data_IF_706918395776
#
_entry.id   IF_706918395776
#
_cell.length_a   1.000
_cell.length_b   1.000
_cell.length_c   1.000
_cell.angle_alpha   90.00
_cell.angle_beta   90.00
_cell.angle_gamma   90.00
#
_symmetry.space_group_name_H-M   'P 1'
#
loop_
_entity.id
_entity.type
_entity.pdbx_description
1 polymer ?
#
# COMPACT_ATOMS: atom_id res chain seq x y z
N UNK A 1 -18.58 1.30 2.60
CA UNK A 1 -18.36 1.38 0.90
C UNK A 1 -17.86 0.03 0.62
N UNK A 2 -18.82 -0.62 -0.70
CA UNK A 2 -18.19 -1.80 -0.86
C UNK A 2 -16.97 -1.84 -2.00
N UNK A 3 -16.51 -3.03 -2.01
CA UNK A 3 -15.09 -3.02 -2.93
C UNK A 3 -15.18 -2.16 -3.97
N UNK A 4 -16.12 -2.96 -4.65
CA UNK A 4 -16.16 -2.35 -6.54
C UNK A 4 -16.76 -1.03 -6.28
N UNK A 5 -17.36 -0.11 -4.97
CA UNK A 5 -17.17 0.95 -5.44
C UNK A 5 -16.24 2.00 -5.04
N UNK A 6 -14.84 1.05 -3.78
CA UNK A 6 -13.52 1.64 -4.02
C UNK A 6 -12.82 1.32 -4.88
N UNK A 7 -13.18 0.58 -5.47
CA UNK A 7 -12.11 0.53 -6.87
C UNK A 7 -12.48 1.52 -7.86
N UNK A 8 -13.62 1.86 -7.86
CA UNK A 8 -14.11 2.90 -9.20
C UNK A 8 -13.81 3.92 -8.56
N UNK A 9 -13.90 4.19 -7.03
CA UNK A 9 -13.31 5.51 -6.63
C UNK A 9 -11.56 5.93 -7.00
N UNK A 10 -11.04 4.65 -6.86
CA UNK A 10 -9.68 4.81 -7.23
C UNK A 10 -9.26 5.03 -8.78
N UNK A 11 -10.30 4.56 -9.44
CA UNK A 11 -10.27 4.48 -10.54
C UNK A 11 -10.18 5.82 -11.03
N UNK A 12 -11.00 6.54 -10.60
CA UNK A 12 -11.37 8.21 -10.56
C UNK A 12 -10.33 9.16 -9.65
N UNK A 13 -9.47 8.73 -9.40
CA UNK A 13 -8.93 9.84 -8.74
C UNK A 13 -8.93 10.28 -7.75
N UNK A 14 -10.24 9.90 -6.46
CA UNK A 14 -10.91 10.71 -6.14
C UNK A 14 -9.83 10.57 -4.44
N UNK A 15 -10.45 11.54 -3.81
CA UNK A 15 -9.47 11.51 -2.80
C UNK A 15 -9.78 10.32 -1.69
N UNK A 16 -8.38 9.75 -1.72
CA UNK A 16 -8.90 8.10 -0.25
C UNK A 16 -8.27 8.80 0.84
N UNK A 17 -8.71 8.30 2.23
CA UNK A 17 -8.14 8.04 3.40
C UNK A 17 -7.22 7.11 3.35
N UNK A 18 -6.52 7.26 4.38
CA UNK A 18 -5.57 5.81 4.92
C UNK A 18 -6.63 4.77 5.64
N UNK A 19 -7.30 5.64 6.54
CA UNK A 19 -7.94 4.88 6.82
C UNK A 19 -9.10 3.72 5.93
N UNK A 20 -9.88 4.40 5.09
CA UNK A 20 -11.10 3.82 4.38
C UNK A 20 -10.27 2.72 4.04
N UNK A 21 -9.05 2.57 3.18
CA UNK A 21 -7.90 1.48 2.24
C UNK A 21 -7.83 0.90 3.67
N UNK A 22 -7.59 0.66 4.92
CA UNK A 22 -7.73 -0.16 5.90
C UNK A 22 -8.45 -0.88 6.16
N UNK A 23 -9.84 0.02 6.08
CA UNK A 23 -11.32 -0.46 6.70
C UNK A 23 -11.97 -1.67 5.21
N UNK A 24 -11.36 -1.25 3.91
CA UNK A 24 -11.97 -1.74 3.14
C UNK A 24 -11.03 -3.06 2.78
N UNK A 25 -9.65 -3.12 3.15
CA UNK A 25 -8.52 -4.37 3.50
C UNK A 25 -9.48 -5.05 4.61
N UNK A 26 -9.50 -4.78 5.42
CA UNK A 26 -9.97 -5.74 6.53
C UNK A 26 -11.58 -6.21 6.25
N UNK A 27 -12.46 -5.57 5.46
CA UNK A 27 -13.92 -5.97 5.81
C UNK A 27 -13.84 -7.07 4.21
N UNK A 28 -12.54 -6.97 3.48
CA UNK A 28 -12.51 -8.06 2.17
C UNK A 28 -11.78 -9.08 2.14
N UNK A 29 -10.48 -8.83 2.87
CA UNK A 29 -9.53 -10.14 2.87
C UNK A 29 -8.91 -10.22 4.20
N UNK A 30 -8.56 -11.72 4.35
CA UNK A 30 -7.42 -11.62 5.31
C UNK A 30 -6.01 -11.35 5.39
N UNK A 31 -5.60 -10.95 5.70
CA UNK A 31 -4.73 -10.31 6.40
C UNK A 31 -3.86 -11.28 6.84
N UNK A 32 -2.52 -11.68 6.48
CA UNK A 32 -1.36 -12.49 7.12
C UNK A 32 -0.14 -11.73 7.02
N UNK A 33 0.28 -11.45 8.21
CA UNK A 33 1.50 -10.66 8.32
C UNK A 33 2.62 -11.61 7.91
N UNK A 34 2.99 -10.70 6.40
CA UNK A 34 4.23 -11.06 5.75
C UNK A 34 5.11 -10.47 5.59
N UNK A 35 6.32 -10.46 5.62
CA UNK A 35 7.93 -10.02 5.19
C UNK A 35 7.62 -9.56 3.69
N UNK A 36 8.26 -8.23 3.45
CA UNK A 36 8.35 -7.64 2.15
C UNK A 36 9.40 -6.86 1.98
N UNK A 37 10.18 -6.54 1.36
CA UNK A 37 11.60 -5.80 0.48
C UNK A 37 10.55 -4.46 0.07
N UNK A 38 11.18 -3.14 0.07
CA UNK A 38 11.25 -2.13 -0.86
C UNK A 38 12.20 -1.63 -1.14
N UNK A 39 12.59 -1.06 -2.56
CA UNK A 39 13.31 -0.24 -2.97
C UNK A 39 14.52 -0.80 -3.78
N UNK A 40 15.48 -0.36 -4.19
CA UNK A 40 16.72 -1.56 -5.24
C UNK A 40 17.81 -1.27 -5.08
N UNK A 41 18.76 -1.77 -4.83
CA UNK A 41 20.56 -1.71 -4.44
C UNK A 41 20.91 -1.13 -3.14
N UNK A 42 21.17 -0.24 -2.85
CA UNK A 42 22.00 -0.23 -1.59
C UNK A 42 20.98 0.75 -0.53
N UNK A 43 19.26 1.31 -1.31
CA UNK A 43 18.35 1.94 -0.58
C UNK A 43 17.15 0.76 -0.44
N UNK A 44 17.49 -0.25 -0.22
CA UNK A 44 16.50 -1.75 0.14
C UNK A 44 15.92 -1.47 1.36
N UNK A 45 15.03 -1.72 1.41
CA UNK A 45 14.06 -1.60 3.01
C UNK A 45 13.58 -3.26 3.23
N UNK A 46 13.91 -3.42 4.26
CA UNK A 46 13.14 -4.97 3.84
C UNK A 46 12.44 -4.46 5.53
N UNK A 47 11.08 -5.04 5.34
CA UNK A 47 9.89 -5.00 6.44
C UNK A 47 9.84 -6.36 7.08
N UNK A 48 10.16 -6.87 7.93
CA UNK A 48 9.46 -8.22 8.49
C UNK A 48 8.09 -8.21 8.85
N UNK A 49 7.69 -9.66 8.41
CA UNK A 49 6.49 -9.84 9.19
C UNK A 49 6.00 -9.14 10.39
N UNK A 50 4.92 -8.26 10.07
CA UNK A 50 4.33 -7.74 11.60
C UNK A 50 5.05 -6.14 11.59
N UNK A 51 5.58 -6.12 11.29
CA UNK A 51 5.97 -4.76 10.95
C UNK A 51 5.66 -3.68 9.30
N UNK A 52 5.20 -2.40 9.95
CA UNK A 52 4.75 -1.65 8.46
C UNK A 52 3.28 -2.06 7.96
N UNK A 53 2.62 -2.97 8.83
CA UNK A 53 1.73 -3.94 8.29
C UNK A 53 0.19 -2.69 7.76
N UNK A 54 0.15 -1.57 7.90
CA UNK A 54 -0.56 -0.83 6.98
C UNK A 54 0.05 -0.60 5.32
N UNK A 55 1.33 -0.47 5.24
CA UNK A 55 1.76 -0.71 4.03
C UNK A 55 2.56 -1.96 3.24
N UNK A 56 2.42 -2.94 3.98
CA UNK A 56 2.07 -4.35 3.60
C UNK A 56 0.69 -4.67 3.02
N UNK A 57 -0.01 -4.16 3.68
CA UNK A 57 -1.70 -4.36 3.42
C UNK A 57 -1.90 -3.71 2.06
N UNK A 58 -1.51 -2.43 2.37
CA UNK A 58 -1.49 -1.18 0.85
C UNK A 58 -0.74 -2.44 -0.30
N UNK A 59 0.21 -2.14 -0.46
CA UNK A 59 0.93 -2.72 -1.30
C UNK A 59 0.68 -4.17 -2.06
N UNK A 60 0.22 -5.13 -1.11
CA UNK A 60 -0.67 -6.09 -1.35
C UNK A 60 -1.77 -5.88 -1.95
N UNK A 61 -3.02 -4.84 -1.67
CA UNK A 61 -4.07 -4.86 -1.95
C UNK A 61 -3.97 -4.39 -3.13
N UNK A 62 -3.20 -3.24 -3.43
CA UNK A 62 -2.52 -2.51 -5.12
C UNK A 62 -2.37 -3.66 -5.53
N UNK A 63 -0.99 -4.50 -5.71
CA UNK A 63 -0.85 -5.72 -6.38
C UNK A 63 -1.48 -6.13 -7.14
N UNK A 64 -2.37 -7.11 -6.06
CA UNK A 64 -4.03 -7.65 -6.48
C UNK A 64 -4.93 -7.01 -7.73
N UNK A 65 -5.15 -5.63 -7.78
CA UNK A 65 -5.87 -4.80 -8.24
C UNK A 65 -4.98 -4.54 -9.47
N UNK A 66 -4.04 -4.75 -9.87
CA UNK A 66 -3.18 -4.35 -10.58
C UNK A 66 -3.03 -2.75 -10.88
N UNK A 67 -3.08 -2.06 -9.61
CA UNK A 67 -3.19 -0.27 -9.27
C UNK A 67 -1.74 -0.11 -10.04
N UNK A 68 -1.40 1.02 -10.42
CA UNK A 68 -0.28 1.44 -11.10
C UNK A 68 0.58 2.49 -9.83
N UNK A 69 1.36 3.20 -9.98
CA UNK A 69 2.39 4.14 -8.40
C UNK A 69 1.37 4.13 -8.00
N UNK A 70 0.83 5.67 -8.55
CA UNK A 70 -0.38 7.00 -8.28
C UNK A 70 -1.39 6.33 -7.73
N UNK A 71 -2.03 5.71 -7.83
CA UNK A 71 -3.03 4.93 -7.51
C UNK A 71 -2.60 4.35 -6.10
N UNK A 72 -1.52 3.57 -5.85
CA UNK A 72 -1.60 3.41 -4.78
C UNK A 72 -0.84 3.93 -3.61
N UNK A 73 -0.05 5.30 -4.27
CA UNK A 73 0.62 6.13 -3.44
C UNK A 73 -1.02 6.63 -2.68
N UNK A 74 -1.95 7.19 -3.58
CA UNK A 74 -3.19 7.92 -2.97
C UNK A 74 -3.76 6.53 -1.86
N UNK A 75 -3.39 5.96 -1.90
CA UNK A 75 -3.93 4.67 -1.13
C UNK A 75 -3.52 5.32 0.47
N UNK A 76 -2.41 5.68 0.62
CA UNK A 76 -1.84 6.21 1.86
C UNK A 76 -2.43 7.40 2.39
N UNK A 77 -3.42 7.81 1.90
CA UNK A 77 -4.16 9.37 2.18
C UNK A 77 -3.17 10.73 2.47
N UNK A 78 -3.23 11.06 3.69
CA UNK A 78 -2.29 12.35 4.55
C UNK A 78 -1.02 11.55 4.24
N UNK A 79 -0.37 10.61 5.02
CA UNK A 79 0.82 10.35 5.35
C UNK A 79 1.71 10.35 3.67
N UNK A 80 0.77 10.21 2.47
CA UNK A 80 1.60 10.31 1.45
C UNK A 80 1.15 12.12 0.88
N UNK A 81 -0.04 12.49 0.81
CA UNK A 81 -0.37 13.83 0.09
C UNK A 81 0.80 14.67 1.15
N UNK A 82 0.05 14.65 2.50
CA UNK A 82 0.55 15.73 3.21
C UNK A 82 2.14 15.56 4.11
N UNK A 83 2.09 14.31 5.13
CA UNK A 83 3.78 14.05 5.62
C UNK A 83 4.66 13.98 4.64
N UNK A 84 4.51 13.56 3.70
CA UNK A 84 5.50 13.46 2.14
C UNK A 84 5.45 14.03 1.50
N UNK A 85 4.63 14.20 0.58
CA UNK A 85 4.98 15.27 -0.44
C UNK A 85 4.84 16.73 -0.08
N UNK A 86 4.51 17.31 1.22
CA UNK A 86 5.23 18.77 1.77
C UNK A 86 6.58 18.53 2.42
N UNK A 87 6.95 17.76 2.35
CA UNK A 87 8.15 17.17 3.53
C UNK A 87 8.95 16.83 2.55
N UNK A 88 9.92 17.10 1.40
CA UNK A 88 10.36 16.27 0.67
C UNK A 88 12.29 15.62 0.48
N UNK A 89 12.60 16.70 1.83
CA UNK A 89 13.35 16.04 2.72
C UNK A 89 13.15 15.30 4.09
N UNK A 90 12.00 15.02 4.35
CA UNK A 90 11.75 14.15 5.81
C UNK A 90 12.36 12.85 5.78
N UNK A 91 12.63 12.18 6.47
CA UNK A 91 12.48 10.50 6.81
C UNK A 91 11.84 9.59 7.48
N UNK A 92 10.57 9.95 8.09
CA UNK A 92 9.47 9.09 7.89
C UNK A 92 8.94 8.60 6.73
N UNK A 93 7.64 7.62 7.08
CA UNK A 93 7.14 7.01 5.82
C UNK A 93 8.45 6.69 5.25
N UNK A 94 9.00 6.03 5.55
CA UNK A 94 10.11 5.34 4.32
C UNK A 94 9.61 4.17 3.05
N UNK A 95 8.58 3.31 3.47
CA UNK A 95 8.03 2.48 2.97
C UNK A 95 7.33 3.17 1.70
N UNK A 96 6.95 4.87 1.88
CA UNK A 96 5.82 5.63 0.90
C UNK A 96 7.00 6.07 -0.36
N UNK A 97 8.00 6.38 0.28
CA UNK A 97 9.30 7.23 -0.37
C UNK A 97 10.42 6.52 -1.11
N UNK A 98 10.32 5.09 -0.89
CA UNK A 98 10.78 4.26 -1.23
C UNK A 98 10.39 3.67 -2.32
N UNK A 99 8.44 3.67 -2.25
CA UNK A 99 8.06 3.24 -3.76
C UNK A 99 7.81 4.80 -4.29
N UNK A 100 7.57 5.56 -4.43
CA UNK A 100 7.63 6.97 -4.93
C UNK A 100 9.05 6.86 -6.04
N UNK A 101 10.34 6.50 -5.54
CA UNK A 101 11.28 6.12 -6.09
C UNK A 101 11.66 4.77 -7.07
N UNK A 102 11.17 3.85 -6.70
CA UNK A 102 11.67 2.51 -7.39
C UNK A 102 10.17 1.70 -7.64
N UNK A 103 8.58 2.20 -7.34
CA UNK A 103 7.77 1.91 -7.91
C UNK A 103 7.70 0.41 -7.17
N UNK A 104 7.07 -0.20 -8.59
CA UNK A 104 6.80 -2.01 -8.35
C UNK A 104 8.06 -2.35 -8.39
N UNK A 105 8.83 -1.85 -9.13
CA UNK A 105 10.21 -2.49 -9.55
C UNK A 105 10.83 -3.12 -8.27
N UNK A 106 11.04 -2.23 -7.69
CA UNK A 106 11.36 -2.07 -5.95
C UNK A 106 10.74 -3.40 -5.13
N UNK A 107 9.27 -3.79 -5.15
CA UNK A 107 8.43 -4.49 -4.10
C UNK A 107 8.91 -5.99 -4.28
N UNK A 108 9.47 -6.39 -3.32
CA UNK A 108 9.36 -8.04 -3.69
C UNK A 108 8.42 -8.40 -2.05
N UNK A 109 7.63 -9.45 -2.00
CA UNK A 109 6.83 -10.01 -0.99
C UNK A 109 7.13 -11.35 -0.78
N UNK A 110 7.69 -11.94 0.60
CA UNK A 110 8.29 -13.26 0.34
C UNK A 110 6.85 -13.93 1.09
N UNK A 111 5.46 -14.17 0.18
CA UNK A 111 4.14 -14.62 0.65
C UNK A 111 3.33 -13.73 -0.13
N UNK A 112 2.10 -14.71 0.58
CA UNK A 112 0.60 -13.81 0.11
C UNK A 112 0.49 -13.02 1.26
N UNK A 113 0.22 -11.72 1.17
CA UNK A 113 -0.39 -10.93 2.25
C UNK A 113 -1.77 -10.73 2.60
N UNK A 114 -2.40 -10.63 1.57
CA UNK A 114 -3.84 -10.70 1.36
C UNK A 114 -4.67 -12.37 0.60
N UNK A 115 -5.35 -12.82 1.13
CA UNK A 115 -6.10 -13.58 0.49
C UNK A 115 -8.13 -13.01 0.35
N UNK A 116 -8.28 -13.38 -0.73
CA UNK A 116 -10.12 -12.71 -0.48
C UNK A 116 -10.98 -13.45 0.41
N UNK A 117 -11.89 -13.26 0.84
CA UNK A 117 -12.37 -13.67 1.97
C UNK A 117 -13.50 -14.37 1.26
N UNK A 118 -13.38 -15.54 1.42
CA UNK A 118 -15.03 -16.34 0.20
C UNK A 118 -16.44 -15.49 0.97
N UNK A 119 -17.18 -15.17 -0.64
CA UNK A 119 -18.43 -14.62 0.07
C UNK A 119 -19.05 -16.67 0.21
N UNK A 120 -19.57 -16.98 1.41
CA UNK A 120 -20.22 -17.77 1.71
C UNK A 120 -21.60 -17.93 0.92
#
# INVERSE_FOLDING_TARGET
MTLDKFIEKIAQGVAISFNETIIIITENYHYQPTEFSNGLGEDILVNPAGVNEGSCKIFAFAKLHQLNEQQTLNLFGDYYREDVLQNPNGTGHQNIRNFMRYGWEGIHFNGMALTPMKSA
#
